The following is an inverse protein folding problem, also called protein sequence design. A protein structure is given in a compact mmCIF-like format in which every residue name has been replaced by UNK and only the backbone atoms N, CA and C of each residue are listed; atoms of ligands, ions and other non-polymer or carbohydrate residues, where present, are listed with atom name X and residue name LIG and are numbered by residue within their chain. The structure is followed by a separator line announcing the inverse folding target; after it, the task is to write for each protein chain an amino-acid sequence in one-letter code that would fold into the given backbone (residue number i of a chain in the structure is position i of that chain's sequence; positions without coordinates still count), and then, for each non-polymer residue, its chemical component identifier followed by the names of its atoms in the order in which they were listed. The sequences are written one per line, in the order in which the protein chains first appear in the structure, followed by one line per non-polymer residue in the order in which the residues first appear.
data_IF_639586308989
#
_entry.id   IF_639586308989
#
_cell.length_a   1.000
_cell.length_b   1.000
_cell.length_c   1.000
_cell.angle_alpha   90.00
_cell.angle_beta   90.00
_cell.angle_gamma   90.00
#
_symmetry.space_group_name_H-M   'P 1'
#
loop_
_entity.id
_entity.type
_entity.pdbx_description
1 polymer ?
#
# COMPACT_ATOMS: atom_id res chain seq x y z
N UNK A 1 -50.62 17.46 46.52
CA UNK A 1 -49.42 17.86 45.56
C UNK A 1 -48.68 16.52 45.63
N UNK A 2 -48.09 15.54 44.81
CA UNK A 2 -47.21 14.56 44.63
C UNK A 2 -46.71 14.99 43.25
N UNK A 3 -45.21 15.65 42.70
CA UNK A 3 -44.40 15.65 42.13
C UNK A 3 -44.08 14.41 41.07
N UNK A 4 -44.55 13.72 39.88
CA UNK A 4 -44.14 13.12 38.96
C UNK A 4 -42.59 13.63 38.15
N UNK A 5 -42.27 12.57 38.45
CA UNK A 5 -40.69 12.43 38.29
C UNK A 5 -40.66 12.37 36.27
N UNK A 6 -39.75 13.46 35.90
CA UNK A 6 -40.35 12.97 33.82
C UNK A 6 -39.43 11.85 34.07
N UNK A 7 -39.78 10.85 32.98
CA UNK A 7 -39.03 9.97 31.68
C UNK A 7 -38.27 10.12 30.49
N UNK A 8 -37.13 10.07 30.92
CA UNK A 8 -36.25 10.69 29.54
C UNK A 8 -36.64 9.96 28.53
N UNK A 9 -36.62 9.82 27.01
CA UNK A 9 -37.04 9.65 25.93
C UNK A 9 -35.37 8.45 25.58
N UNK A 10 -36.18 7.23 25.61
CA UNK A 10 -35.37 6.17 25.35
C UNK A 10 -34.84 6.62 23.69
N UNK A 11 -33.88 6.79 23.38
CA UNK A 11 -33.05 7.02 21.68
C UNK A 11 -33.01 5.83 21.13
N UNK A 12 -33.93 5.42 20.36
CA UNK A 12 -33.79 4.41 19.50
C UNK A 12 -32.50 3.86 18.70
N UNK A 13 -32.26 2.70 19.11
CA UNK A 13 -30.60 2.41 18.35
C UNK A 13 -30.98 2.85 16.57
N UNK A 14 -30.18 2.88 15.95
CA UNK A 14 -30.25 3.43 14.41
C UNK A 14 -30.82 1.79 13.81
N UNK A 15 -31.62 2.11 12.87
CA UNK A 15 -32.09 1.17 12.19
C UNK A 15 -30.96 0.40 11.21
N UNK A 16 -30.49 -0.34 11.53
CA UNK A 16 -29.73 -0.89 10.49
C UNK A 16 -30.36 -1.28 9.25
N UNK A 17 -30.43 -0.43 8.21
CA UNK A 17 -30.47 -0.61 6.84
C UNK A 17 -30.32 -2.09 6.64
N UNK A 18 -30.60 -2.85 6.66
CA UNK A 18 -30.43 -3.81 5.64
C UNK A 18 -30.40 -3.79 4.60
N UNK A 19 -29.18 -3.17 3.52
CA UNK A 19 -28.56 -3.71 2.26
C UNK A 19 -27.78 -4.14 2.70
N UNK A 20 -28.19 -5.59 2.22
CA UNK A 20 -27.80 -7.03 1.29
C UNK A 20 -26.98 -6.40 0.37
N UNK A 21 -26.31 -5.87 0.12
CA UNK A 21 -26.12 -5.66 -1.78
C UNK A 21 -24.43 -5.90 -1.21
N UNK A 22 -23.82 -7.04 -1.52
CA UNK A 22 -22.58 -7.29 -1.59
C UNK A 22 -21.92 -6.52 -2.76
N UNK A 23 -20.92 -5.92 -2.31
CA UNK A 23 -20.44 -5.09 -3.58
C UNK A 23 -20.10 -5.90 -4.21
N UNK A 24 -20.29 -6.14 -5.79
CA UNK A 24 -19.52 -7.00 -6.72
C UNK A 24 -18.06 -6.58 -6.84
N UNK A 25 -17.07 -7.57 -7.21
CA UNK A 25 -15.80 -7.70 -7.39
C UNK A 25 -15.50 -6.45 -8.68
N UNK A 26 -15.12 -5.10 -8.61
CA UNK A 26 -15.00 -4.24 -9.48
C UNK A 26 -13.72 -4.91 -10.49
N UNK A 27 -13.99 -5.69 -11.75
CA UNK A 27 -13.31 -5.93 -12.26
C UNK A 27 -12.81 -4.64 -13.69
N UNK A 28 -12.22 -4.31 -14.18
CA UNK A 28 -11.31 -3.14 -14.88
C UNK A 28 -10.19 -3.16 -16.09
N UNK A 29 -10.62 -2.77 -16.66
CA UNK A 29 -9.14 -3.05 -18.24
C UNK A 29 -9.06 -1.56 -18.47
N UNK A 30 -7.31 -1.60 -18.44
CA UNK A 30 -6.59 -0.70 -18.77
C UNK A 30 -6.18 -1.14 -20.26
N UNK A 31 -5.90 -0.59 -21.25
CA UNK A 31 -4.98 -0.46 -22.15
C UNK A 31 -4.02 0.65 -22.57
N UNK A 32 -2.65 -0.33 -22.48
CA UNK A 32 -1.52 0.78 -22.76
C UNK A 32 -1.41 1.26 -23.90
N UNK A 33 -0.51 2.21 -24.36
CA UNK A 33 -0.35 3.02 -25.54
C UNK A 33 0.86 1.51 -26.05
N UNK A 34 0.75 1.57 -27.64
CA UNK A 34 1.60 0.74 -28.33
C UNK A 34 3.07 1.29 -27.94
N UNK A 35 3.94 0.72 -27.51
CA UNK A 35 5.47 1.24 -27.62
C UNK A 35 6.39 1.23 -29.31
N UNK A 36 7.50 2.35 -29.12
CA UNK A 36 8.26 2.27 -30.91
C UNK A 36 8.34 1.17 -31.36
N UNK A 37 8.35 -0.18 -30.54
CA UNK A 37 8.31 -1.33 -31.36
C UNK A 37 7.07 -2.03 -31.92
N UNK A 38 5.88 -1.89 -31.52
CA UNK A 38 4.68 -2.54 -31.64
C UNK A 38 3.95 -2.35 -32.79
N UNK A 39 4.41 -2.85 -34.01
CA UNK A 39 3.46 -2.60 -35.30
C UNK A 39 2.36 -2.49 -35.71
N UNK A 40 1.71 -3.46 -34.66
CA UNK A 40 -0.25 -3.42 -34.85
C UNK A 40 -0.52 -3.87 -33.28
N UNK A 41 -1.90 -2.91 -33.75
CA UNK A 41 -2.76 -3.11 -32.21
C UNK A 41 -4.13 -4.07 -32.28
N UNK A 42 -3.91 -5.12 -31.64
CA UNK A 42 -4.58 -6.30 -31.69
C UNK A 42 -6.25 -5.89 -30.21
N UNK A 43 -5.88 -4.57 -29.93
CA UNK A 43 -7.11 -4.76 -28.98
C UNK A 43 -7.57 -2.66 -29.68
N UNK A 44 -9.29 -3.19 -29.82
CA UNK A 44 -9.73 -1.47 -29.68
C UNK A 44 -10.73 -1.38 -28.81
N UNK A 45 -11.04 -0.61 -28.52
CA UNK A 45 -11.61 0.09 -27.06
C UNK A 45 -13.37 0.57 -28.03
N UNK A 46 -14.23 -0.59 -27.98
CA UNK A 46 -15.64 0.30 -28.65
C UNK A 46 -16.13 0.76 -27.80
N UNK A 47 -15.90 0.87 -26.30
CA UNK A 47 -16.99 1.61 -25.57
C UNK A 47 -15.89 2.00 -24.26
N UNK A 48 -16.73 2.49 -23.20
CA UNK A 48 -16.38 2.16 -21.55
C UNK A 48 -16.29 1.07 -20.91
N UNK A 49 -16.90 0.18 -21.47
CA UNK A 49 -16.97 -1.19 -20.72
C UNK A 49 -16.56 -2.38 -21.53
N UNK A 50 -16.65 -2.00 -22.98
CA UNK A 50 -15.87 -3.29 -23.99
C UNK A 50 -15.35 -3.10 -24.65
N UNK A 51 -14.15 -4.07 -24.75
CA UNK A 51 -12.90 -4.15 -25.96
C UNK A 51 -13.14 -4.97 -26.76
N UNK A 52 -12.66 -5.08 -27.80
CA UNK A 52 -12.88 -5.84 -28.88
C UNK A 52 -11.24 -6.16 -29.49
N UNK A 53 -10.90 -7.38 -29.11
CA UNK A 53 -9.62 -8.46 -29.97
C UNK A 53 -9.72 -8.94 -31.19
N UNK A 54 -8.52 -8.11 -32.01
CA UNK A 54 -8.32 -8.93 -33.32
C UNK A 54 -7.54 -9.62 -32.98
N UNK A 55 -7.40 -10.50 -34.31
CA UNK A 55 -6.46 -11.53 -34.53
C UNK A 55 -5.67 -10.62 -35.96
N UNK A 56 -4.14 -11.08 -35.39
CA UNK A 56 -2.97 -10.26 -36.00
C UNK A 56 -3.18 -10.90 -38.12
N UNK A 57 -3.04 -9.83 -38.63
CA UNK A 57 -2.55 -10.33 -39.77
C UNK A 57 -1.80 -11.79 -40.34
N UNK A 58 -2.06 -12.76 -41.30
CA UNK A 58 -2.20 -13.90 -40.85
C UNK A 58 -1.68 -14.99 -40.09
N UNK A 59 -2.38 -14.60 -38.93
CA UNK A 59 -2.88 -15.65 -37.71
C UNK A 59 -3.87 -16.46 -38.20
N UNK A 60 -4.05 -16.86 -39.58
CA UNK A 60 -5.33 -18.20 -39.61
C UNK A 60 -5.46 -18.89 -38.46
N UNK A 61 -6.83 -18.72 -37.68
CA UNK A 61 -7.11 -19.35 -36.62
C UNK A 61 -8.03 -20.73 -37.09
N UNK A 62 -8.55 -20.69 -38.04
CA UNK A 62 -9.17 -21.86 -38.56
C UNK A 62 -9.10 -21.84 -40.25
N UNK A 63 -9.18 -23.25 -40.86
CA UNK A 63 -9.32 -24.34 -42.07
C UNK A 63 -10.38 -23.57 -43.02
N UNK A 64 -11.27 -22.42 -42.57
CA UNK A 64 -12.05 -21.76 -43.33
C UNK A 64 -12.05 -20.40 -43.28
N UNK A 65 -10.93 -20.16 -42.83
CA UNK A 65 -10.72 -18.37 -43.32
C UNK A 65 -11.25 -17.47 -42.31
N UNK A 66 -12.06 -17.73 -41.12
CA UNK A 66 -13.06 -16.61 -40.27
C UNK A 66 -11.93 -16.18 -39.39
N UNK A 67 -12.14 -14.67 -39.58
CA UNK A 67 -11.47 -14.18 -37.82
C UNK A 67 -12.23 -14.12 -37.29
N UNK A 68 -11.76 -14.84 -35.93
CA UNK A 68 -12.91 -14.66 -34.42
C UNK A 68 -12.23 -13.53 -34.10
N UNK A 69 -12.71 -12.72 -34.32
CA UNK A 69 -13.58 -11.51 -33.16
C UNK A 69 -14.12 -11.91 -31.87
N UNK A 70 -13.19 -11.05 -30.98
CA UNK A 70 -13.59 -11.91 -29.55
C UNK A 70 -13.73 -10.05 -28.34
N UNK A 71 -15.12 -10.38 -27.76
CA UNK A 71 -15.10 -9.10 -27.32
C UNK A 71 -14.90 -9.32 -25.44
N UNK A 72 -14.97 -8.59 -25.12
CA UNK A 72 -14.71 -8.62 -23.39
C UNK A 72 -15.29 -7.26 -23.04
N UNK A 73 -16.20 -7.75 -21.76
CA UNK A 73 -17.17 -6.76 -20.84
C UNK A 73 -16.20 -6.42 -19.29
N UNK A 74 -15.80 -5.00 -19.16
CA UNK A 74 -15.63 -5.07 -18.00
C UNK A 74 -16.25 -4.00 -17.23
N UNK A 75 -16.22 -3.34 -15.77
CA UNK A 75 -16.88 -2.55 -14.79
C UNK A 75 -16.81 -1.27 -15.57
N UNK A 76 -15.19 -0.96 -16.02
CA UNK A 76 -14.76 -0.01 -16.85
C UNK A 76 -13.35 -0.13 -17.59
N UNK A 77 -13.67 0.14 -19.19
CA UNK A 77 -12.48 0.31 -19.73
C UNK A 77 -11.90 2.02 -19.89
N UNK A 78 -10.61 1.44 -19.54
CA UNK A 78 -9.63 2.80 -19.34
C UNK A 78 -8.60 2.41 -20.70
N UNK A 79 -8.91 3.55 -21.96
CA UNK A 79 -8.31 3.54 -23.28
C UNK A 79 -6.91 4.01 -22.85
N UNK A 80 -6.11 4.45 -24.16
CA UNK A 80 -4.71 4.70 -23.96
C UNK A 80 -4.23 6.17 -23.81
N UNK A 81 -5.50 6.68 -23.82
CA UNK A 81 -5.51 8.45 -23.09
C UNK A 81 -5.72 8.89 -21.89
N UNK A 82 -6.06 7.68 -21.11
CA UNK A 82 -6.67 7.99 -19.60
C UNK A 82 -5.23 8.40 -18.73
N UNK A 83 -4.94 9.59 -17.70
CA UNK A 83 -4.40 9.58 -17.78
C UNK A 83 -4.45 8.71 -15.68
N UNK A 84 -3.09 8.90 -15.05
CA UNK A 84 -3.22 8.13 -13.72
C UNK A 84 -4.31 8.64 -12.86
N UNK A 85 -4.40 9.96 -13.39
CA UNK A 85 -5.28 10.65 -12.06
C UNK A 85 -6.87 10.50 -11.99
N UNK A 86 -7.04 10.48 -13.58
CA UNK A 86 -8.34 9.79 -14.39
C UNK A 86 -8.67 8.01 -13.08
N UNK A 87 -7.70 7.22 -13.75
CA UNK A 87 -7.88 5.57 -13.07
C UNK A 87 -7.71 5.98 -11.48
N UNK A 88 -7.07 6.76 -10.82
CA UNK A 88 -7.02 6.95 -9.24
C UNK A 88 -8.41 7.14 -9.22
N UNK A 89 -9.02 8.00 -9.46
CA UNK A 89 -10.06 8.72 -9.09
C UNK A 89 -11.81 7.71 -9.43
N UNK A 90 -11.45 6.28 -9.89
CA UNK A 90 -12.34 5.82 -10.68
C UNK A 90 -12.09 4.27 -9.85
N UNK A 91 -11.14 3.63 -9.16
CA UNK A 91 -10.23 2.52 -8.84
C UNK A 91 -9.65 2.76 -7.65
N UNK A 92 -9.04 3.94 -7.27
CA UNK A 92 -8.81 3.62 -6.22
C UNK A 92 -9.02 4.33 -4.48
N UNK A 93 -9.62 5.95 -4.99
CA UNK A 93 -10.03 6.74 -4.54
C UNK A 93 -11.37 6.29 -3.82
N UNK A 94 -12.41 5.26 -4.04
CA UNK A 94 -13.48 4.42 -3.37
C UNK A 94 -12.92 3.57 -2.64
N UNK A 95 -11.69 2.62 -2.59
CA UNK A 95 -10.99 2.50 -1.35
C UNK A 95 -10.18 3.01 -0.48
N UNK A 96 -9.90 4.28 -1.02
CA UNK A 96 -9.19 4.73 0.21
C UNK A 96 -10.26 5.72 0.99
N UNK A 97 -11.46 6.11 0.90
CA UNK A 97 -12.65 6.43 1.05
C UNK A 97 -13.35 5.32 2.31
N UNK A 98 -13.43 4.37 1.50
CA UNK A 98 -13.56 2.81 2.39
C UNK A 98 -13.12 3.08 3.87
N UNK A 99 -11.58 2.91 3.29
CA UNK A 99 -10.48 2.66 4.19
C UNK A 99 -10.65 3.87 5.48
N UNK A 100 -10.89 5.20 5.27
CA UNK A 100 -11.17 6.19 6.28
C UNK A 100 -12.37 5.80 6.98
N UNK A 101 -13.53 5.23 6.06
CA UNK A 101 -14.50 4.83 7.22
C UNK A 101 -14.49 3.31 7.63
N UNK A 102 -13.40 2.75 7.77
CA UNK A 102 -12.91 1.47 8.68
C UNK A 102 -13.50 0.33 8.14
N UNK A 103 -13.21 0.19 6.40
CA UNK A 103 -13.49 -1.11 5.57
C UNK A 103 -12.76 -0.98 5.01
N UNK A 104 -12.09 -2.63 4.99
CA UNK A 104 -11.05 -3.25 4.43
C UNK A 104 -11.13 -3.07 2.62
N UNK A 105 -10.04 -2.62 1.45
CA UNK A 105 -10.20 -2.59 0.28
C UNK A 105 -9.22 -3.08 -0.08
N UNK A 106 -9.59 -4.05 -1.12
CA UNK A 106 -7.97 -5.14 -2.05
C UNK A 106 -7.48 -4.66 -3.14
N UNK A 107 -6.92 -3.82 -4.21
CA UNK A 107 -6.27 -3.14 -5.03
C UNK A 107 -5.21 -4.55 -5.78
N UNK A 108 -5.45 -4.96 -6.59
CA UNK A 108 -4.38 -5.76 -7.30
C UNK A 108 -4.27 -5.88 -8.86
N UNK A 109 -3.31 -6.00 -9.54
CA UNK A 109 -3.03 -5.49 -11.18
C UNK A 109 -2.64 -6.76 -11.53
N UNK A 110 -3.11 -7.42 -12.61
CA UNK A 110 -3.33 -8.52 -13.52
C UNK A 110 -2.70 -8.55 -14.78
N UNK A 111 -1.56 -9.32 -15.14
CA UNK A 111 -1.66 -9.09 -16.37
C UNK A 111 -0.08 -9.43 -16.95
N UNK A 112 0.23 -9.32 -18.06
CA UNK A 112 1.37 -10.02 -18.60
C UNK A 112 2.64 -9.23 -18.42
N UNK A 113 3.78 -9.51 -18.51
CA UNK A 113 4.95 -8.89 -18.62
C UNK A 113 5.02 -7.96 -19.63
N UNK A 114 5.42 -6.61 -19.45
CA UNK A 114 5.38 -5.29 -20.11
C UNK A 114 3.65 -4.54 -20.18
N UNK A 115 2.78 -5.26 -19.82
CA UNK A 115 1.85 -4.83 -19.72
C UNK A 115 0.62 -3.22 -18.88
N UNK A 116 2.27 -3.06 -18.75
CA UNK A 116 1.80 -1.64 -17.75
C UNK A 116 1.30 -1.78 -16.28
N UNK A 117 1.92 -3.08 -15.27
CA UNK A 117 1.57 -3.70 -14.06
C UNK A 117 1.95 -2.19 -13.24
N UNK A 118 3.19 -2.42 -13.08
CA UNK A 118 4.04 -1.25 -12.68
C UNK A 118 3.79 -0.07 -12.55
N UNK A 119 3.75 0.67 -13.99
CA UNK A 119 3.48 1.78 -14.31
C UNK A 119 2.07 2.35 -13.77
N UNK A 120 0.52 1.52 -13.38
CA UNK A 120 -0.62 1.65 -13.18
C UNK A 120 -0.20 1.80 -11.31
N UNK A 121 0.41 0.78 -10.65
CA UNK A 121 0.24 0.82 -9.55
C UNK A 121 1.38 1.74 -8.86
N UNK A 122 2.42 2.11 -9.55
CA UNK A 122 3.49 3.02 -8.86
C UNK A 122 3.50 4.15 -9.81
N UNK A 123 3.39 4.07 -10.88
CA UNK A 123 3.99 4.93 -12.03
C UNK A 123 5.61 6.01 -11.90
N UNK A 124 5.37 6.81 -12.84
CA UNK A 124 6.83 7.51 -13.01
C UNK A 124 7.10 8.74 -12.46
N UNK A 125 7.82 9.65 -12.01
CA UNK A 125 8.25 10.61 -11.53
C UNK A 125 7.41 11.49 -12.42
N UNK A 126 6.39 12.45 -11.90
CA UNK A 126 5.16 13.42 -12.95
C UNK A 126 4.03 12.89 -12.84
N UNK A 127 4.45 11.21 -13.32
CA UNK A 127 2.72 10.58 -12.93
C UNK A 127 2.54 9.36 -12.25
N UNK A 128 2.78 9.76 -11.12
CA UNK A 128 2.07 8.94 -9.63
C UNK A 128 1.24 8.17 -10.15
N UNK A 129 1.23 6.83 -9.74
CA UNK A 129 0.09 5.68 -10.22
C UNK A 129 -0.85 5.79 -8.82
N UNK A 130 -1.47 4.49 -8.87
CA UNK A 130 -2.24 4.36 -7.39
C UNK A 130 -2.40 4.54 -6.59
N UNK A 131 -1.12 3.60 -6.04
CA UNK A 131 -0.31 3.81 -4.66
C UNK A 131 0.40 4.68 -4.03
N UNK A 132 1.21 6.09 -5.04
CA UNK A 132 1.50 7.26 -4.41
C UNK A 132 0.03 7.86 -3.80
N UNK A 133 -0.47 7.96 -4.89
CA UNK A 133 -2.08 9.08 -5.11
C UNK A 133 -2.55 8.53 -3.29
N UNK A 134 -2.94 7.35 -3.46
CA UNK A 134 -3.85 6.47 -2.24
C UNK A 134 -3.04 6.85 -0.88
N UNK A 135 -1.65 6.93 -0.56
CA UNK A 135 -0.83 7.20 0.25
C UNK A 135 -0.72 9.00 0.49
N UNK A 136 -1.00 9.89 -0.15
CA UNK A 136 -0.81 11.14 -0.32
C UNK A 136 -2.20 11.57 0.10
N UNK A 137 -3.53 11.02 -0.65
CA UNK A 137 -4.98 11.10 0.29
C UNK A 137 -5.38 10.74 1.58
N UNK A 138 -4.43 9.45 1.69
CA UNK A 138 -4.99 9.37 3.06
C UNK A 138 -3.60 10.10 4.22
N UNK A 139 -2.97 10.68 3.89
CA UNK A 139 -2.45 11.49 4.49
C UNK A 139 -2.74 12.94 4.72
N UNK A 140 -3.66 13.54 3.72
CA UNK A 140 -4.06 14.90 3.34
C UNK A 140 -5.64 14.45 4.07
N UNK A 141 -6.16 13.62 4.16
CA UNK A 141 -7.41 13.58 4.82
C UNK A 141 -7.21 13.28 6.49
N UNK A 142 -6.09 12.75 6.73
CA UNK A 142 -6.12 12.60 8.19
C UNK A 142 -5.21 13.62 9.06
N UNK A 143 -4.55 14.35 8.68
CA UNK A 143 -3.08 14.98 8.55
C UNK A 143 -3.66 16.06 10.48
N UNK A 144 -4.73 16.84 10.23
CA UNK A 144 -5.25 17.12 11.37
C UNK A 144 -5.35 16.43 12.35
N UNK A 145 -5.37 15.04 12.58
CA UNK A 145 -6.40 14.18 13.69
C UNK A 145 -4.87 13.50 13.76
N UNK A 146 -3.84 13.11 13.37
CA UNK A 146 -2.40 12.32 13.32
C UNK A 146 -2.50 12.29 15.09
N UNK A 147 -1.85 10.48 15.68
CA UNK A 147 -1.03 10.41 16.80
C UNK A 147 0.15 11.10 16.69
N UNK A 148 0.19 11.20 17.88
CA UNK A 148 2.14 11.43 18.16
C UNK A 148 2.68 9.29 18.00
N UNK A 149 3.90 9.95 17.38
CA UNK A 149 4.67 8.35 17.14
C UNK A 149 4.32 7.66 18.57
N UNK A 150 4.37 5.90 17.85
CA UNK A 150 4.24 5.19 19.49
C UNK A 150 3.27 5.10 20.25
N UNK A 151 2.06 6.18 19.96
CA UNK A 151 1.19 6.42 20.60
C UNK A 151 0.34 4.89 20.24
N UNK A 152 0.29 4.39 19.45
CA UNK A 152 -0.76 3.31 18.75
C UNK A 152 0.53 2.39 18.73
N UNK A 153 0.64 0.76 19.00
CA UNK A 153 1.49 -0.23 19.05
C UNK A 153 0.51 -1.15 18.19
N UNK A 154 1.90 -1.73 17.29
CA UNK A 154 0.90 -3.21 16.66
C UNK A 154 1.98 -4.24 17.24
N UNK A 155 0.78 -5.24 18.02
CA UNK A 155 0.69 -6.33 18.92
C UNK A 155 1.49 -7.57 17.75
N UNK A 156 1.99 -9.09 18.11
CA UNK A 156 2.07 -10.25 17.28
C UNK A 156 1.14 -10.68 16.59
N UNK A 157 -0.38 -10.55 16.92
CA UNK A 157 -1.71 -11.41 17.26
C UNK A 157 -2.56 -10.17 16.21
N UNK A 158 -2.12 -9.07 15.63
CA UNK A 158 -2.60 -8.27 14.72
C UNK A 158 -3.35 -7.42 15.17
N UNK A 159 -3.44 -7.13 16.67
CA UNK A 159 -3.96 -5.97 16.88
C UNK A 159 -3.13 -4.81 17.43
N UNK A 160 -3.95 -3.62 17.33
CA UNK A 160 -3.39 -2.48 17.59
C UNK A 160 -3.86 -1.82 19.27
N UNK A 161 -2.70 -1.74 19.95
CA UNK A 161 -2.48 -1.50 21.17
C UNK A 161 -2.26 -0.08 21.43
N UNK A 162 -3.17 0.66 22.63
CA UNK A 162 -2.92 2.01 22.61
C UNK A 162 -2.01 2.62 23.96
N UNK A 163 -1.06 2.77 24.00
CA UNK A 163 -0.21 3.13 24.67
C UNK A 163 -0.37 4.44 25.85
N UNK A 164 0.12 4.75 27.05
CA UNK A 164 0.07 5.80 27.69
C UNK A 164 1.04 7.10 26.99
N UNK A 165 0.85 8.30 27.48
CA UNK A 165 1.81 9.50 26.61
C UNK A 165 2.77 9.10 27.34
N UNK A 166 3.30 8.52 28.55
CA UNK A 166 4.37 8.42 28.84
C UNK A 166 5.26 7.39 28.14
N UNK A 167 4.37 6.31 28.21
CA UNK A 167 5.26 5.05 27.65
C UNK A 167 5.66 5.44 26.15
N UNK A 168 4.70 6.12 25.49
CA UNK A 168 5.02 6.86 24.01
C UNK A 168 6.25 7.76 23.76
N UNK A 169 6.30 8.76 24.92
CA UNK A 169 7.35 9.39 25.10
C UNK A 169 8.77 8.78 25.50
N UNK A 170 8.56 7.85 26.31
CA UNK A 170 10.19 7.27 26.71
C UNK A 170 10.66 6.12 25.21
N UNK A 171 9.42 5.65 24.43
CA UNK A 171 9.74 4.91 23.73
C UNK A 171 10.85 5.49 22.52
N UNK A 172 10.30 7.01 22.07
CA UNK A 172 10.74 7.57 21.29
C UNK A 172 12.09 8.23 21.86
N UNK A 173 11.93 8.48 23.15
CA UNK A 173 13.39 8.92 23.31
C UNK A 173 14.49 7.72 23.33
N UNK A 174 14.22 6.35 23.49
CA UNK A 174 14.97 5.25 23.39
C UNK A 174 15.35 5.22 21.84
N UNK A 175 14.16 5.19 20.88
CA UNK A 175 14.67 5.28 19.60
C UNK A 175 15.75 6.47 19.03
N UNK A 176 15.38 7.52 19.51
CA UNK A 176 16.45 8.70 19.38
C UNK A 176 17.72 8.80 20.02
N UNK A 177 17.58 7.80 20.77
CA UNK A 177 18.95 7.29 21.50
C UNK A 177 19.67 6.67 21.57
N UNK A 178 18.80 5.18 20.54
CA UNK A 178 19.49 4.33 19.35
C UNK A 178 20.02 4.50 18.47
N UNK A 179 19.98 5.72 17.86
CA UNK A 179 19.89 6.08 16.26
C UNK A 179 21.43 6.92 16.78
N UNK A 180 22.85 6.40 16.41
CA UNK A 180 23.76 7.41 16.70
C UNK A 180 23.91 8.20 16.06
N UNK A 181 23.81 9.93 16.58
CA UNK A 181 24.18 11.14 15.70
C UNK A 181 25.32 10.93 14.46
N UNK A 182 24.88 10.37 13.27
CA UNK A 182 26.30 10.94 12.63
C UNK A 182 27.43 11.91 12.47
N UNK A 183 28.32 12.11 13.28
CA UNK A 183 29.46 13.08 14.15
C UNK A 183 29.87 13.63 12.18
N UNK A 184 28.82 13.61 11.22
CA UNK A 184 28.61 15.08 9.80
C UNK A 184 27.65 15.61 10.15
N UNK A 185 27.52 17.22 9.33
CA UNK A 185 26.31 17.64 9.81
C UNK A 185 25.19 17.16 9.12
N UNK A 186 24.12 16.92 9.44
CA UNK A 186 22.96 16.18 8.66
C UNK A 186 23.05 17.14 7.41
N UNK A 187 23.62 16.45 6.41
CA UNK A 187 22.62 17.38 5.33
C UNK A 187 21.27 16.47 5.27
N UNK A 188 20.47 17.56 5.82
CA UNK A 188 18.55 17.23 5.54
C UNK A 188 18.64 16.39 4.55
N UNK A 189 18.31 14.97 5.10
CA UNK A 189 18.30 13.99 4.06
C UNK A 189 16.79 14.57 2.78
N UNK A 190 17.68 14.81 1.46
CA UNK A 190 17.21 15.78 0.94
C UNK A 190 16.14 14.59 0.35
N UNK A 191 14.90 14.76 0.08
CA UNK A 191 13.72 13.97 -0.65
C UNK A 191 14.18 13.32 -1.68
N UNK A 192 14.57 11.86 -1.76
CA UNK A 192 15.09 11.10 -2.86
C UNK A 192 14.16 12.12 -3.87
N UNK A 193 15.02 12.48 -4.98
CA UNK A 193 14.48 12.98 -6.00
C UNK A 193 13.36 12.58 -7.02
N UNK A 194 13.47 10.97 -7.14
CA UNK A 194 12.52 10.48 -7.58
C UNK A 194 11.34 10.04 -7.04
N UNK A 195 11.00 10.45 -5.35
CA UNK A 195 10.31 10.35 -4.45
C UNK A 195 9.28 12.46 -4.86
N UNK A 196 10.03 12.77 -4.60
CA UNK A 196 9.51 14.36 -4.56
C UNK A 196 8.40 15.16 -5.54
N UNK A 197 8.70 13.98 -6.75
CA UNK A 197 8.34 14.27 -8.09
C UNK A 197 7.19 13.63 -8.52
N UNK A 198 6.29 12.73 -8.06
CA UNK A 198 5.43 11.86 -8.37
C UNK A 198 4.41 12.19 -8.61
N UNK A 199 3.62 13.26 -7.58
CA UNK A 199 2.49 14.01 -7.45
C UNK A 199 2.53 15.39 -7.59
N UNK A 200 1.71 15.82 -8.25
CA UNK A 200 1.31 17.63 -8.57
C UNK A 200 1.02 17.87 -7.29
N UNK A 201 0.89 19.61 -6.54
CA UNK A 201 0.45 19.43 -5.60
C UNK A 201 -1.30 19.79 -6.41
N UNK A 202 -1.51 20.44 -7.45
CA UNK A 202 -2.78 20.59 -7.68
C UNK A 202 -3.57 19.38 -7.93
N UNK A 203 -3.15 18.13 -7.97
CA UNK A 203 -3.54 16.69 -8.03
C UNK A 203 -3.63 16.12 -6.83
N UNK A 204 -3.68 17.02 -5.37
CA UNK A 204 -3.67 16.52 -4.19
C UNK A 204 -5.22 16.41 -3.81
N UNK A 205 -5.63 14.81 -3.45
CA UNK A 205 -7.12 14.65 -3.29
C UNK A 205 -7.19 14.20 -1.56
N UNK A 206 -8.52 15.14 -0.56
CA UNK A 206 -8.78 14.23 0.40
C UNK A 206 -9.97 13.49 0.35
N UNK A 207 -9.86 12.82 1.39
CA UNK A 207 -11.61 12.39 2.18
C UNK A 207 -12.48 13.58 2.79
N UNK A 208 -13.66 13.59 2.73
CA UNK A 208 -14.86 14.24 3.58
C UNK A 208 -14.88 13.68 4.71
N UNK A 209 -15.10 12.10 4.96
CA UNK A 209 -15.46 11.34 5.56
C UNK A 209 -14.64 11.09 6.56
N UNK A 210 -13.78 11.69 7.63
CA UNK A 210 -12.79 11.97 8.64
C UNK A 210 -13.77 11.99 9.45
N UNK A 211 -13.18 11.05 10.82
CA UNK A 211 -14.25 10.99 12.14
C UNK A 211 -13.10 12.09 12.57
N UNK A 212 -13.46 13.75 13.28
CA UNK A 212 -12.82 14.19 13.78
C UNK A 212 -12.43 14.25 15.60
N UNK A 213 -13.57 12.96 15.86
CA UNK A 213 -13.58 12.67 16.98
C UNK A 213 -12.58 12.03 17.45
N UNK A 214 -11.77 11.22 16.07
CA UNK A 214 -10.58 10.18 16.26
C UNK A 214 -9.33 10.44 16.23
N UNK A 215 -8.88 10.01 16.64
CA UNK A 215 -7.13 10.20 16.31
C UNK A 215 -6.50 8.73 15.47
N UNK A 216 -5.44 9.21 14.99
CA UNK A 216 -5.36 8.13 13.67
C UNK A 216 -3.66 7.79 14.02
N UNK A 217 -3.25 6.76 13.49
CA UNK A 217 -2.07 6.54 13.01
C UNK A 217 -1.64 5.41 11.73
N UNK A 218 -0.96 5.40 10.89
CA UNK A 218 -0.49 4.91 9.91
C UNK A 218 0.27 3.70 9.56
N UNK A 219 0.32 2.51 9.53
CA UNK A 219 1.38 1.26 9.58
C UNK A 219 1.24 0.89 8.17
N UNK A 220 2.70 0.56 7.57
CA UNK A 220 2.32 -0.05 6.01
C UNK A 220 3.79 -1.31 6.52
N UNK A 221 3.53 -2.70 5.82
CA UNK A 221 4.01 -3.60 5.58
C UNK A 221 4.37 -3.81 4.07
N UNK A 222 5.22 -4.72 3.81
CA UNK A 222 5.59 -4.98 2.04
C UNK A 222 6.18 -6.19 2.07
N UNK A 223 5.52 -6.89 1.84
CA UNK A 223 5.92 -8.81 1.58
C UNK A 223 6.19 -9.08 0.36
N UNK A 224 7.04 -10.26 -0.17
CA UNK A 224 6.77 -10.46 -1.48
C UNK A 224 6.50 -12.23 -1.54
N UNK A 225 5.41 -12.79 -2.06
CA UNK A 225 5.33 -13.81 -2.25
C UNK A 225 5.85 -14.51 -3.07
N UNK A 226 6.86 -15.97 -3.16
CA UNK A 226 7.38 -16.75 -3.96
C UNK A 226 7.25 -17.99 -3.87
N UNK A 227 7.20 -18.68 -5.05
CA UNK A 227 7.33 -19.79 -4.85
C UNK A 227 6.86 -20.97 -3.66
N UNK A 228 5.32 -20.35 -3.35
CA UNK A 228 4.39 -20.25 -1.86
C UNK A 228 5.36 -20.44 -0.57
N UNK A 229 6.76 -19.14 -0.73
CA UNK A 229 7.45 -18.44 0.85
C UNK A 229 7.06 -17.26 0.83
N UNK A 230 6.60 -17.02 1.80
CA UNK A 230 6.62 -15.42 2.08
C UNK A 230 7.50 -14.84 2.90
N UNK A 231 8.04 -13.87 2.34
CA UNK A 231 9.21 -12.91 2.55
C UNK A 231 9.12 -11.40 3.06
N UNK A 232 9.65 -10.86 3.98
CA UNK A 232 9.07 -9.79 4.44
C UNK A 232 10.50 -8.89 3.85
N UNK A 233 9.81 -7.60 3.39
CA UNK A 233 11.14 -6.87 2.34
C UNK A 233 11.38 -5.27 2.95
N UNK A 234 11.00 -5.14 4.64
CA UNK A 234 10.96 -4.41 4.81
C UNK A 234 12.31 -4.86 6.51
N UNK A 235 12.03 -6.12 7.12
CA UNK A 235 12.60 -6.92 7.76
C UNK A 235 14.61 -6.35 7.63
N UNK A 236 15.34 -5.98 8.32
CA UNK A 236 16.63 -5.99 8.31
C UNK A 236 17.31 -7.51 8.79
N UNK A 237 17.79 -7.82 7.34
CA UNK A 237 18.48 -9.01 7.39
C UNK A 237 19.97 -8.81 7.76
N UNK A 238 20.92 -9.80 8.49
CA UNK A 238 22.05 -9.27 8.48
C UNK A 238 23.07 -9.35 7.82
N UNK A 239 22.31 -9.55 6.08
CA UNK A 239 23.03 -8.59 4.99
C UNK A 239 23.26 -7.27 4.57
N UNK A 240 22.18 -6.37 6.09
CA UNK A 240 22.25 -5.37 5.68
C UNK A 240 23.51 -5.00 6.28
N UNK A 241 23.92 -5.15 7.64
CA UNK A 241 24.97 -5.19 8.55
C UNK A 241 26.21 -4.60 7.91
N UNK A 242 26.76 -6.04 6.96
CA UNK A 242 28.14 -6.27 6.40
C UNK A 242 28.66 -5.32 5.79
N UNK A 243 29.46 -4.00 6.82
CA UNK A 243 30.11 -3.37 6.32
C UNK A 243 31.33 -3.95 5.96
N UNK A 244 32.41 -3.81 4.54
CA UNK A 244 33.48 -4.38 4.43
C UNK A 244 34.64 -4.13 5.71
N UNK A 245 35.01 -4.92 6.42
CA UNK A 245 36.10 -4.84 7.21
C UNK A 245 37.19 -4.88 6.24
N UNK A 246 37.72 -3.92 6.40
CA UNK A 246 39.26 -3.77 5.50
C UNK A 246 39.82 -4.87 6.50
N UNK A 247 41.06 -5.22 6.10
CA UNK A 247 42.67 -5.46 6.90
C UNK A 247 43.22 -4.13 6.48
N UNK A 248 44.11 -4.19 7.95
CA UNK A 248 44.97 -2.70 7.83
C UNK A 248 46.04 -2.95 6.55
N UNK A 249 46.10 -3.45 5.74
CA UNK A 249 46.45 -3.37 3.88
C UNK A 249 45.93 -3.11 2.88
N UNK A 250 44.61 -2.81 3.01
CA UNK A 250 43.63 -2.04 1.58
C UNK A 250 43.49 -3.15 1.10
N UNK A 251 42.86 -4.26 1.44
CA UNK A 251 42.22 -5.60 0.83
C UNK A 251 40.95 -6.16 1.43
N UNK A 252 39.48 -6.26 1.02
CA UNK A 252 38.56 -6.92 1.15
C UNK A 252 38.56 -8.14 1.18
N UNK A 253 38.26 -8.26 3.20
CA UNK A 253 38.11 -9.82 3.45
C UNK A 253 36.92 -10.36 2.85
N UNK A 254 36.97 -11.88 1.93
CA UNK A 254 36.29 -12.56 1.61
C UNK A 254 35.60 -13.60 2.74
N UNK A 255 34.68 -12.67 3.58
CA UNK A 255 33.55 -13.28 4.20
C UNK A 255 33.14 -14.85 3.39
N UNK A 256 32.97 -15.85 3.42
CA UNK A 256 32.76 -17.42 3.11
C UNK A 256 31.22 -17.10 3.54
N UNK A 257 30.05 -16.35 3.33
CA UNK A 257 29.00 -16.58 3.41
C UNK A 257 28.20 -17.11 3.31
N UNK A 258 27.81 -18.07 3.38
CA UNK A 258 26.72 -19.43 3.26
C UNK A 258 25.50 -18.53 3.19
N UNK A 259 24.70 -18.32 2.19
CA UNK A 259 23.36 -18.01 1.78
C UNK A 259 22.34 -18.59 2.40
N UNK A 260 22.39 -17.75 3.50
CA UNK A 260 21.21 -18.53 4.51
C UNK A 260 20.27 -17.62 3.78
N UNK A 261 19.08 -18.45 2.78
CA UNK A 261 17.77 -18.18 2.29
C UNK A 261 16.67 -17.51 3.42
N UNK A 262 16.51 -16.17 3.19
CA UNK A 262 15.19 -15.66 4.26
C UNK A 262 14.49 -16.57 4.38
N UNK A 263 14.02 -16.36 6.02
CA UNK A 263 12.87 -17.33 6.64
C UNK A 263 12.32 -17.47 6.09
N UNK A 264 10.81 -17.66 5.51
CA UNK A 264 9.43 -17.44 5.14
C UNK A 264 9.31 -17.46 6.77
N UNK A 265 7.91 -16.12 6.41
CA UNK A 265 7.33 -16.19 7.18
C UNK A 265 5.86 -16.67 7.22
N UNK A 266 5.26 -16.86 8.60
CA UNK A 266 3.91 -17.85 8.53
C UNK A 266 2.71 -16.98 8.11
N UNK A 267 1.49 -17.25 7.38
CA UNK A 267 0.29 -16.61 7.72
C UNK A 267 -0.62 -17.51 8.61
N UNK A 268 -1.39 -16.58 9.44
CA UNK A 268 -2.17 -16.60 10.46
C UNK A 268 -3.41 -16.04 10.52
N UNK A 269 -4.41 -16.26 11.11
CA UNK A 269 -5.88 -15.78 11.12
C UNK A 269 -5.89 -15.33 12.87
N UNK A 270 -6.66 -14.00 12.88
CA UNK A 270 -6.61 -13.32 14.09
C UNK A 270 -8.29 -13.65 14.69
N UNK A 271 -8.31 -12.90 15.95
CA UNK A 271 -9.55 -13.32 16.49
C UNK A 271 -10.73 -12.75 15.70
N UNK A 272 -10.71 -12.13 14.50
CA UNK A 272 -11.75 -11.45 14.01
C UNK A 272 -11.87 -12.07 12.58
N UNK A 273 -11.21 -13.33 12.81
CA UNK A 273 -10.90 -13.99 11.10
C UNK A 273 -10.12 -13.23 9.78
N UNK A 274 -9.67 -12.31 10.53
CA UNK A 274 -7.93 -11.52 8.97
C UNK A 274 -7.15 -11.93 9.26
N UNK A 275 -6.69 -12.26 7.78
CA UNK A 275 -5.54 -13.27 7.88
C UNK A 275 -4.41 -12.02 7.88
N UNK A 276 -3.42 -12.74 8.70
CA UNK A 276 -2.28 -11.59 8.35
C UNK A 276 -1.09 -12.60 8.44
N UNK A 277 0.10 -12.04 8.10
CA UNK A 277 1.52 -12.65 8.15
C UNK A 277 2.20 -12.11 9.43
N UNK A 278 2.28 -13.07 10.20
CA UNK A 278 2.89 -13.56 11.50
C UNK A 278 4.53 -12.60 11.88
N UNK A 279 4.91 -11.74 12.42
CA UNK A 279 6.30 -11.72 12.67
C UNK A 279 6.77 -10.66 11.29
N UNK A 280 5.96 -9.94 10.77
CA UNK A 280 6.20 -9.25 9.57
C UNK A 280 6.22 -7.93 10.45
N UNK A 281 7.47 -7.06 9.71
CA UNK A 281 7.26 -5.75 10.20
C UNK A 281 6.30 -4.60 10.01
N UNK A 282 5.48 -4.17 10.70
CA UNK A 282 5.11 -3.14 10.37
C UNK A 282 5.38 -1.67 10.93
N UNK A 283 5.75 -0.56 9.80
CA UNK A 283 6.36 0.53 10.08
C UNK A 283 5.26 1.39 10.28
N UNK A 284 5.20 2.15 11.54
CA UNK A 284 4.43 3.27 11.21
C UNK A 284 5.39 4.66 10.69
N UNK A 285 4.58 4.97 10.24
CA UNK A 285 4.55 6.33 9.29
C UNK A 285 4.09 7.56 9.47
N UNK A 286 4.42 8.68 8.70
CA UNK A 286 3.83 10.11 9.44
C UNK A 286 3.45 11.41 8.20
N UNK A 287 3.60 10.47 7.02
CA UNK A 287 3.88 11.02 5.73
C UNK A 287 3.86 9.95 4.66
N UNK A 288 3.02 10.88 3.55
CA UNK A 288 3.03 9.94 2.23
C UNK A 288 4.66 9.75 1.91
N UNK A 289 5.44 10.99 1.79
CA UNK A 289 6.80 10.68 1.64
C UNK A 289 7.76 9.48 2.50
N UNK A 290 7.49 9.27 4.01
CA UNK A 290 8.24 8.33 4.31
C UNK A 290 7.57 7.14 4.21
N UNK A 291 5.99 6.50 3.69
CA UNK A 291 5.51 5.77 3.32
C UNK A 291 6.00 5.30 2.30
N UNK A 292 6.27 6.02 1.02
CA UNK A 292 6.64 5.84 -0.05
C UNK A 292 8.48 5.29 -0.13
N UNK A 293 9.56 6.43 0.70
CA UNK A 293 10.91 5.77 1.60
C UNK A 293 10.61 4.45 1.39
N UNK A 294 9.92 3.67 2.80
CA UNK A 294 9.50 2.15 3.31
C UNK A 294 9.37 1.55 2.03
N UNK A 295 8.14 1.80 1.02
CA UNK A 295 8.37 1.54 -0.30
C UNK A 295 9.27 0.81 -1.31
N UNK A 296 10.36 2.26 -1.27
CA UNK A 296 11.61 2.12 -2.56
C UNK A 296 12.14 1.05 -1.28
N UNK A 297 12.50 0.92 -0.42
CA UNK A 297 13.12 0.58 0.42
C UNK A 297 13.23 -1.21 -0.07
N UNK A 298 11.85 -1.27 0.36
CA UNK A 298 11.31 -2.64 0.06
C UNK A 298 11.62 -3.31 -1.89
N UNK A 299 10.91 -2.63 -2.60
CA UNK A 299 11.72 -2.31 -4.22
C UNK A 299 13.14 -2.54 -4.07
N UNK A 300 14.09 -1.92 -3.56
CA UNK A 300 15.52 -2.16 -3.78
C UNK A 300 15.80 -3.66 -3.23
N UNK A 301 15.60 -3.75 -1.98
CA UNK A 301 15.61 -5.41 -1.39
C UNK A 301 14.65 -6.53 -2.41
N UNK A 302 14.07 -6.46 -2.80
CA UNK A 302 13.46 -7.29 -3.88
C UNK A 302 14.07 -7.17 -5.07
N UNK A 303 14.64 -6.32 -5.87
CA UNK A 303 15.35 -6.00 -6.75
C UNK A 303 17.06 -6.83 -6.94
N UNK A 304 17.08 -6.61 -5.24
CA UNK A 304 18.88 -7.61 -5.17
C UNK A 304 18.75 -8.66 -4.65
N UNK A 305 17.30 -9.16 -4.56
CA UNK A 305 16.88 -10.76 -4.36
C UNK A 305 16.72 -11.33 -5.30
N UNK A 306 16.07 -10.63 -6.59
CA UNK A 306 16.12 -11.01 -7.78
C UNK A 306 17.19 -11.72 -8.97
N UNK A 307 18.20 -11.10 -8.57
CA UNK A 307 19.24 -10.96 -9.18
C UNK A 307 20.33 -11.86 -8.33
N UNK A 308 20.39 -11.99 -7.52
CA UNK A 308 21.10 -12.97 -6.72
C UNK A 308 20.51 -14.16 -6.71
N UNK A 309 19.10 -14.59 -6.35
CA UNK A 309 18.50 -15.76 -6.75
C UNK A 309 17.79 -16.08 -8.18
N UNK A 310 18.47 -15.34 -9.11
CA UNK A 310 17.78 -15.42 -10.55
C UNK A 310 15.99 -16.05 -10.99
N UNK A 311 15.72 -14.80 -9.34
CA UNK A 311 14.05 -14.69 -9.59
C UNK A 311 13.59 -13.75 -10.57
N UNK A 312 12.57 -14.29 -11.14
CA UNK A 312 12.23 -13.16 -12.35
C UNK A 312 10.96 -12.57 -11.80
N UNK A 313 10.79 -11.26 -11.79
CA UNK A 313 9.79 -10.47 -11.52
C UNK A 313 8.19 -10.54 -11.52
N UNK A 314 7.91 -11.46 -12.63
CA UNK A 314 6.87 -12.30 -13.21
C UNK A 314 6.84 -13.41 -12.38
N UNK A 315 7.36 -14.00 -11.61
CA UNK A 315 7.46 -15.09 -11.10
C UNK A 315 7.32 -15.17 -9.67
N UNK A 316 6.43 -13.55 -9.07
CA UNK A 316 7.31 -12.74 -7.69
C UNK A 316 5.21 -12.26 -7.64
N UNK A 317 4.77 -12.18 -6.45
CA UNK A 317 3.99 -11.17 -6.21
C UNK A 317 4.09 -10.37 -4.74
N UNK A 318 4.08 -8.72 -4.99
CA UNK A 318 4.26 -7.84 -3.68
C UNK A 318 2.77 -7.81 -3.25
N UNK A 319 2.86 -7.65 -2.35
CA UNK A 319 1.61 -6.90 -1.50
C UNK A 319 2.05 -5.89 -0.62
N UNK A 320 1.91 -4.92 -0.72
CA UNK A 320 2.26 -3.70 -0.17
C UNK A 320 0.73 -3.33 0.55
N UNK A 321 0.78 -3.36 2.05
CA UNK A 321 -0.66 -3.29 3.00
C UNK A 321 -0.24 -2.22 3.38
N UNK A 322 -1.60 -1.52 3.65
CA UNK A 322 -1.87 0.02 4.58
C UNK A 322 -2.71 -0.64 5.79
N UNK A 323 -2.28 -0.21 7.02
CA UNK A 323 -3.00 0.26 7.81
C UNK A 323 -3.58 1.33 8.54
N UNK A 324 -4.65 1.98 8.98
CA UNK A 324 -5.04 2.92 9.42
C UNK A 324 -5.93 2.57 10.81
N UNK A 325 -5.13 2.69 11.42
CA UNK A 325 -5.32 3.04 12.98
C UNK A 325 -6.04 4.03 13.40
N UNK A 326 -7.40 3.57 14.13
CA UNK A 326 -8.27 4.70 14.55
C UNK A 326 -8.61 4.23 16.20
N UNK A 327 -8.92 5.55 16.87
CA UNK A 327 -9.31 5.54 18.61
C UNK A 327 -10.13 6.47 18.81
N UNK A 328 -10.56 6.42 19.25
CA UNK A 328 -11.47 7.59 19.69
C UNK A 328 -11.26 8.59 20.93
N UNK A 329 -11.00 9.89 20.53
CA UNK A 329 -10.84 10.62 21.90
C UNK A 329 -11.25 10.81 22.86
N UNK A 330 -10.69 11.26 23.98
CA UNK A 330 -11.32 11.94 25.43
C UNK A 330 -11.97 12.86 25.27
N UNK A 331 -13.12 13.13 26.15
CA UNK A 331 -14.03 14.30 26.36
C UNK A 331 -13.51 15.72 26.07
N UNK A 332 -12.26 15.49 25.89
CA UNK A 332 -11.40 17.18 25.64
C UNK A 332 -11.19 17.50 24.28
N UNK A 333 -10.64 16.23 23.66
CA UNK A 333 -10.13 16.09 22.56
C UNK A 333 -8.77 16.10 22.43
N UNK A 334 -7.88 15.07 23.91
CA UNK A 334 -6.29 15.78 23.54
C UNK A 334 -5.71 14.57 23.20
N UNK A 335 -6.69 13.35 24.41
CA UNK A 335 -6.02 12.02 24.36
C UNK A 335 -6.99 10.95 23.84
N UNK A 336 -6.07 10.01 23.49
CA UNK A 336 -6.42 8.94 22.38
C UNK A 336 -7.41 7.48 24.12
N UNK A 337 -8.63 7.80 23.89
CA UNK A 337 -9.33 6.48 24.75
C UNK A 337 -8.80 5.32 24.61
N UNK A 338 -8.04 5.01 25.77
CA UNK A 338 -7.88 3.45 26.38
C UNK A 338 -9.02 2.69 26.11
N UNK A 339 -9.64 1.95 25.28
CA UNK A 339 -10.38 0.92 25.35
C UNK A 339 -10.00 -0.26 26.01
N UNK A 340 -10.79 -0.72 27.34
CA UNK A 340 -10.06 -1.48 28.44
C UNK A 340 -10.40 -2.73 28.22
#
# INVERSE_FOLDING_TARGET
YFYRKGKTPRRHPPKKTSSNQTDPVGVYCRVRPLGAEDEECCIEVISSTTIQMHTPEGFKTNRNGEYKETQYSFKKVFGVSVSQMELFEHVAKPLVDDLIRGKNGLLFTYGVTGSGKTFTMTGSPGQGGLLPRSLDMIFNSIGPYQAKRYVFKTDEKNSIEIQTEVDALLERQRRDNNLSVPKTPSTRLKADPEIADMIKPEEASKSDGVDDDSSYSVFVSYVEIYNNYIYDLLEETQEDAIKPKWNGGGTPVRQNTELIPPQSKILREDQNHIMYVAGCLEVEVKSAEEAFQVFWRGQKKRKVANTRLNRESSRSHSVFIIKLAQAPLDADGDNVLQVS
#
